data_IF_149616686662
#
_entry.id   IF_149616686662
#
_cell.length_a   1.000
_cell.length_b   1.000
_cell.length_c   1.000
_cell.angle_alpha   90.00
_cell.angle_beta   90.00
_cell.angle_gamma   90.00
#
_symmetry.space_group_name_H-M   'P 1'
#
loop_
_entity.id
_entity.type
_entity.pdbx_description
1 polymer ?
#
# COMPACT_ATOMS: atom_id res chain seq x y z
N UNK A 1 6.89 32.16 -11.16
CA UNK A 1 6.78 32.45 -10.05
C UNK A 1 6.98 31.29 -9.15
N UNK A 2 7.76 31.53 -8.40
CA UNK A 2 8.37 30.28 -7.13
C UNK A 2 7.70 30.67 -5.84
N UNK A 3 6.30 30.03 -5.82
CA UNK A 3 5.50 30.15 -4.38
C UNK A 3 6.74 29.56 -2.86
N UNK A 4 7.36 31.00 -2.54
CA UNK A 4 7.82 30.40 -1.32
C UNK A 4 7.16 30.08 0.03
N UNK A 5 6.63 28.66 0.17
CA UNK A 5 5.69 27.73 1.32
C UNK A 5 6.72 28.24 2.75
N UNK A 6 6.47 28.95 3.58
CA UNK A 6 7.42 29.22 4.87
C UNK A 6 6.72 28.86 5.94
N UNK A 7 7.12 27.19 6.30
CA UNK A 7 6.25 26.69 8.09
C UNK A 7 6.26 28.21 8.72
N UNK A 8 5.30 28.53 8.91
CA UNK A 8 4.56 29.50 10.03
C UNK A 8 4.91 28.55 11.18
N UNK A 9 5.44 29.23 12.12
CA UNK A 9 5.63 28.54 13.61
C UNK A 9 4.45 28.39 14.18
N UNK A 10 3.28 27.75 13.96
CA UNK A 10 2.00 27.45 14.18
C UNK A 10 2.50 25.76 15.12
N UNK A 11 1.32 25.34 15.91
CA UNK A 11 1.56 24.06 16.23
C UNK A 11 0.93 23.22 15.29
N UNK A 12 0.54 23.49 14.10
CA UNK A 12 0.31 22.22 13.40
C UNK A 12 1.61 22.24 12.20
N UNK A 13 2.14 21.17 12.40
CA UNK A 13 3.07 20.64 11.55
C UNK A 13 2.31 20.41 10.12
N UNK A 14 2.69 21.21 8.95
CA UNK A 14 2.52 20.92 7.44
C UNK A 14 3.36 19.31 6.99
N UNK A 15 2.46 18.66 6.52
CA UNK A 15 3.08 17.51 5.39
C UNK A 15 3.50 17.75 4.22
N UNK A 16 4.46 17.24 3.65
CA UNK A 16 4.57 17.46 2.51
C UNK A 16 6.11 17.20 2.11
N UNK A 17 6.40 17.08 0.89
CA UNK A 17 8.01 16.84 0.63
C UNK A 17 8.70 18.00 0.67
N UNK A 18 9.74 17.88 1.44
CA UNK A 18 11.09 18.69 2.03
C UNK A 18 11.70 19.27 0.46
N UNK A 19 11.77 20.79 0.11
CA UNK A 19 12.14 21.41 -1.11
C UNK A 19 13.91 21.87 0.05
N UNK A 20 13.72 22.71 0.97
CA UNK A 20 15.39 23.37 1.15
C UNK A 20 15.18 23.26 2.58
N UNK A 21 16.56 23.63 3.60
CA UNK A 21 16.32 23.52 4.91
C UNK A 21 17.30 25.17 4.99
N UNK A 22 16.68 26.03 5.32
CA UNK A 22 16.68 27.33 5.78
C UNK A 22 17.46 27.11 7.39
N UNK A 23 18.75 27.41 6.91
CA UNK A 23 19.91 27.08 8.55
C UNK A 23 19.28 28.56 9.26
N UNK A 24 19.07 29.71 9.21
CA UNK A 24 18.72 31.17 9.47
C UNK A 24 17.16 31.03 10.53
N UNK A 25 16.72 29.80 9.52
CA UNK A 25 15.33 30.36 10.47
C UNK A 25 14.97 28.84 11.23
N UNK A 26 15.89 28.37 10.82
CA UNK A 26 16.30 26.79 11.50
C UNK A 26 14.56 25.83 10.75
N UNK A 27 14.19 26.21 9.77
CA UNK A 27 12.76 25.19 8.88
C UNK A 27 13.35 24.66 8.22
N UNK A 28 12.17 23.55 8.00
CA UNK A 28 12.19 23.02 6.36
C UNK A 28 11.09 24.02 5.59
N UNK A 29 11.59 24.02 4.32
CA UNK A 29 10.06 24.27 3.23
C UNK A 29 10.04 23.28 2.44
N UNK A 30 8.68 22.62 2.96
CA UNK A 30 8.17 21.73 2.34
C UNK A 30 6.80 22.40 0.88
N UNK A 31 6.93 21.31 0.04
CA UNK A 31 5.71 21.31 -1.09
C UNK A 31 4.36 20.22 -0.36
N UNK A 32 3.41 21.29 0.02
CA UNK A 32 2.34 20.79 0.43
C UNK A 32 1.23 20.90 -0.73
N UNK A 33 1.60 20.76 -1.95
CA UNK A 33 0.24 20.71 -3.02
C UNK A 33 0.36 18.80 -3.07
N UNK A 34 -1.41 19.01 -3.62
CA UNK A 34 -1.35 17.76 -4.33
C UNK A 34 -0.72 17.45 -5.90
N UNK A 35 0.51 17.32 -5.40
CA UNK A 35 1.19 17.09 -6.56
C UNK A 35 2.30 15.86 -6.85
N UNK A 36 2.43 15.37 -7.86
CA UNK A 36 3.67 14.15 -8.04
C UNK A 36 4.70 14.85 -7.89
N UNK A 37 6.09 14.08 -7.37
CA UNK A 37 6.92 14.50 -6.95
C UNK A 37 8.07 13.18 -7.82
N UNK A 38 8.93 13.76 -8.83
CA UNK A 38 10.07 13.02 -9.28
C UNK A 38 11.04 13.38 -8.69
N UNK A 39 12.01 12.49 -7.91
CA UNK A 39 13.58 12.35 -7.59
C UNK A 39 14.10 11.69 -7.81
N UNK A 40 15.04 12.30 -9.40
CA UNK A 40 16.08 11.15 -9.80
C UNK A 40 17.47 11.63 -9.43
N UNK A 41 18.50 10.81 -10.15
CA UNK A 41 19.77 10.99 -9.64
C UNK A 41 20.91 9.70 -9.69
N UNK A 42 21.93 9.53 -9.84
CA UNK A 42 22.78 8.19 -9.82
C UNK A 42 22.78 7.69 -8.62
N UNK A 43 23.18 6.28 -8.57
CA UNK A 43 23.20 5.37 -7.79
C UNK A 43 24.67 6.50 -6.33
N UNK A 44 24.34 6.64 -5.31
CA UNK A 44 25.36 7.19 -4.08
C UNK A 44 24.59 8.56 -4.19
N UNK A 45 24.06 9.39 -4.64
CA UNK A 45 23.49 10.92 -5.05
C UNK A 45 22.82 11.31 -3.62
N UNK A 46 22.63 9.98 -2.54
CA UNK A 46 21.89 10.41 -1.24
C UNK A 46 20.60 10.50 -1.70
N UNK A 47 19.67 10.43 -3.13
CA UNK A 47 18.41 10.69 -2.43
C UNK A 47 17.55 9.90 -1.51
N UNK A 48 17.50 8.88 -1.08
CA UNK A 48 16.67 8.50 0.35
C UNK A 48 16.80 9.40 1.37
N UNK A 49 18.63 9.60 1.58
CA UNK A 49 19.16 10.41 2.56
C UNK A 49 18.50 11.75 2.94
N UNK A 50 18.45 12.46 1.82
CA UNK A 50 18.21 14.00 1.38
C UNK A 50 16.83 13.97 1.30
N UNK A 51 16.16 13.16 0.38
CA UNK A 51 14.26 13.69 0.50
C UNK A 51 13.73 12.69 1.31
N UNK A 52 13.59 11.37 0.65
CA UNK A 52 13.02 10.31 1.30
C UNK A 52 12.94 9.99 2.80
N UNK A 53 14.00 10.18 3.57
CA UNK A 53 14.14 10.15 5.16
C UNK A 53 13.11 11.42 5.97
N UNK A 54 13.45 12.31 5.53
CA UNK A 54 13.44 13.63 5.72
C UNK A 54 11.70 13.76 5.49
N UNK A 55 11.09 13.16 4.18
CA UNK A 55 9.45 13.37 4.03
C UNK A 55 8.95 12.35 4.98
N UNK A 56 9.23 11.15 5.35
CA UNK A 56 8.68 10.07 6.16
C UNK A 56 8.71 11.08 7.89
N UNK A 57 9.59 11.45 8.18
CA UNK A 57 9.59 12.18 8.94
C UNK A 57 8.80 13.40 9.45
N UNK A 58 8.62 14.42 8.23
CA UNK A 58 7.63 15.39 8.01
C UNK A 58 6.31 14.98 8.14
N UNK A 59 6.01 14.20 7.17
CA UNK A 59 4.32 13.57 7.21
C UNK A 59 3.62 12.45 8.28
N UNK A 60 5.02 12.27 9.27
CA UNK A 60 4.82 11.79 10.01
C UNK A 60 4.68 12.27 11.55
N UNK A 61 4.98 13.62 11.68
CA UNK A 61 4.82 15.06 12.26
C UNK A 61 3.55 15.20 12.29
N UNK A 62 3.15 15.69 10.74
CA UNK A 62 1.87 15.94 10.45
C UNK A 62 0.86 15.38 10.61
N UNK A 63 0.70 14.02 11.23
CA UNK A 63 0.03 12.53 11.47
C UNK A 63 -0.68 12.22 9.61
N UNK A 64 0.03 12.37 8.67
CA UNK A 64 -0.35 11.93 7.76
C UNK A 64 -0.33 10.48 7.43
N UNK A 65 -0.99 9.87 6.10
CA UNK A 65 -0.87 8.20 5.89
C UNK A 65 0.32 7.77 5.17
N UNK A 66 0.74 6.88 5.05
CA UNK A 66 1.96 6.88 4.07
C UNK A 66 2.05 5.22 3.65
N UNK A 67 2.30 5.16 2.21
CA UNK A 67 2.51 3.89 1.95
C UNK A 67 4.01 4.26 1.37
N UNK A 68 4.65 3.08 1.65
CA UNK A 68 6.46 3.08 1.57
C UNK A 68 7.02 2.14 1.08
N UNK A 69 7.35 2.21 -0.26
CA UNK A 69 8.09 1.37 -0.97
C UNK A 69 9.67 0.77 -0.42
N UNK A 70 9.77 -0.09 0.66
CA UNK A 70 11.60 -0.34 1.49
C UNK A 70 12.04 -2.00 0.67
N UNK A 71 12.44 -1.54 -0.59
CA UNK A 71 13.40 -2.67 -1.26
C UNK A 71 14.34 -3.01 0.18
N UNK A 72 14.39 -2.67 0.71
CA UNK A 72 16.28 -3.38 1.32
C UNK A 72 16.42 -2.97 3.33
N UNK A 73 14.68 -2.20 3.54
CA UNK A 73 14.23 -2.46 4.76
C UNK A 73 15.02 -1.56 5.72
N UNK A 74 15.57 -0.51 4.97
CA UNK A 74 16.30 0.51 5.88
C UNK A 74 15.47 1.66 6.01
N UNK A 75 14.38 2.06 5.26
CA UNK A 75 13.24 2.98 5.50
C UNK A 75 12.47 2.30 7.18
N UNK A 76 11.97 1.23 7.25
CA UNK A 76 11.38 0.71 8.47
C UNK A 76 12.29 0.58 9.62
N UNK A 77 13.66 -0.17 9.43
CA UNK A 77 14.52 -0.36 10.47
C UNK A 77 14.70 1.59 11.19
N UNK A 78 14.73 2.13 10.41
CA UNK A 78 15.04 3.84 11.11
C UNK A 78 13.88 4.45 11.43
N UNK A 79 12.92 4.60 10.71
CA UNK A 79 10.99 4.80 11.35
C UNK A 79 10.63 4.40 11.95
N UNK A 80 10.70 3.43 11.78
CA UNK A 80 9.71 2.51 12.96
C UNK A 80 8.99 2.98 14.15
N UNK A 81 10.52 2.96 14.61
CA UNK A 81 10.50 3.17 15.97
C UNK A 81 9.50 4.49 16.38
N UNK A 82 10.13 6.10 15.51
CA UNK A 82 9.51 6.78 15.84
C UNK A 82 7.84 7.27 15.47
N UNK A 83 8.03 6.74 14.17
CA UNK A 83 6.35 6.71 13.75
C UNK A 83 5.67 5.66 14.90
N UNK A 84 5.96 4.49 15.76
CA UNK A 84 5.54 4.29 16.39
C UNK A 84 4.82 5.19 18.17
N UNK A 85 6.10 5.80 18.77
CA UNK A 85 5.93 6.91 19.17
C UNK A 85 4.94 7.44 18.95
N UNK A 86 4.56 7.99 17.54
CA UNK A 86 3.81 8.83 17.09
C UNK A 86 2.30 8.10 17.10
N UNK A 87 1.79 6.82 17.29
CA UNK A 87 0.57 6.48 17.70
C UNK A 87 0.27 6.15 16.10
N UNK A 88 1.12 5.20 15.26
CA UNK A 88 1.03 5.04 13.65
C UNK A 88 0.96 3.86 13.81
N UNK A 89 -0.06 2.88 13.68
CA UNK A 89 -0.18 1.36 13.03
C UNK A 89 0.74 1.22 11.24
N UNK A 90 1.82 0.45 11.95
CA UNK A 90 2.64 0.40 11.15
C UNK A 90 2.20 -1.23 10.63
N UNK A 91 1.96 -1.62 9.09
CA UNK A 91 1.78 -2.68 8.62
C UNK A 91 2.94 -3.05 7.58
N UNK A 92 3.53 -4.53 8.14
CA UNK A 92 4.65 -4.46 6.89
C UNK A 92 4.14 -5.76 5.71
N UNK A 93 4.44 -5.89 4.78
CA UNK A 93 4.11 -6.17 4.17
C UNK A 93 5.80 -7.14 3.85
N UNK A 94 5.97 -8.17 4.06
CA UNK A 94 7.22 -8.62 3.56
C UNK A 94 7.58 -9.77 2.86
N UNK A 95 7.46 -9.53 1.37
CA UNK A 95 7.66 -10.74 0.49
C UNK A 95 9.47 -11.34 0.08
N UNK A 96 10.15 -10.87 0.90
CA UNK A 96 11.22 -11.38 0.75
C UNK A 96 11.35 -12.68 2.12
N UNK A 97 10.73 -12.10 3.36
CA UNK A 97 10.53 -12.81 4.12
C UNK A 97 9.08 -12.95 4.94
N UNK A 98 8.03 -13.90 4.28
CA UNK A 98 6.46 -13.18 5.07
C UNK A 98 6.30 -13.58 6.67
N UNK A 99 7.04 -14.93 7.21
CA UNK A 99 7.07 -14.94 8.48
C UNK A 99 7.64 -13.34 9.15
N UNK A 100 8.18 -12.52 8.92
CA UNK A 100 8.90 -11.42 9.83
C UNK A 100 7.80 -10.24 9.50
N UNK A 101 6.28 -10.26 8.56
CA UNK A 101 5.98 -9.22 8.01
C UNK A 101 4.40 -9.59 9.07
N UNK A 102 3.46 -8.50 8.49
CA UNK A 102 1.59 -8.94 8.92
C UNK A 102 1.27 -9.61 7.84
N UNK A 103 0.55 -10.65 8.50
CA UNK A 103 -0.71 -11.57 7.43
C UNK A 103 -1.08 -10.78 6.51
N UNK A 104 -1.16 -10.61 5.24
CA UNK A 104 -2.12 -9.96 4.38
C UNK A 104 -3.30 -10.92 3.62
N UNK A 105 -4.88 -10.93 3.53
CA UNK A 105 -5.60 -11.64 2.59
C UNK A 105 -6.18 -10.81 1.85
N UNK A 106 -6.13 -10.92 0.70
CA UNK A 106 -6.73 -10.32 -0.46
C UNK A 106 -7.75 -10.51 -0.68
N UNK A 107 -8.40 -11.45 0.06
CA UNK A 107 -9.67 -12.04 -0.01
C UNK A 107 -10.91 -11.51 1.01
N UNK A 108 -10.16 -10.95 1.91
CA UNK A 108 -10.78 -10.14 3.14
C UNK A 108 -11.64 -9.11 2.90
N UNK A 109 -11.09 -8.09 2.61
CA UNK A 109 -12.37 -7.05 1.53
C UNK A 109 -13.26 -7.47 0.67
N UNK A 110 -13.09 -8.26 -0.29
CA UNK A 110 -14.67 -8.38 -1.14
C UNK A 110 -15.29 -9.25 -0.24
N UNK A 111 -15.06 -10.38 0.24
CA UNK A 111 -16.11 -10.73 1.51
C UNK A 111 -15.93 -10.42 2.18
N UNK A 112 -15.92 -9.04 3.01
CA UNK A 112 -16.45 -8.36 3.76
C UNK A 112 -18.01 -7.51 2.66
N UNK A 113 -17.67 -7.40 1.91
CA UNK A 113 -18.96 -6.62 1.10
C UNK A 113 -19.39 -8.09 0.63
N UNK A 114 -19.26 -9.00 0.70
CA UNK A 114 -19.90 -10.15 0.10
C UNK A 114 -21.13 -10.36 1.21
N UNK A 115 -20.57 -10.35 3.03
CA UNK A 115 -21.61 -10.78 3.84
C UNK A 115 -22.45 -9.46 4.31
N UNK A 116 -21.84 -7.82 3.82
CA UNK A 116 -22.85 -6.93 4.04
C UNK A 116 -23.83 -6.87 2.74
N UNK A 117 -24.04 -7.93 1.86
CA UNK A 117 -25.46 -7.78 0.82
C UNK A 117 -24.44 -6.91 -0.22
N UNK A 118 -23.57 -6.30 -0.40
CA UNK A 118 -22.71 -5.46 -1.29
C UNK A 118 -22.24 -6.17 -2.71
N UNK A 119 -22.88 -7.06 -3.24
CA UNK A 119 -22.53 -7.79 -4.44
C UNK A 119 -21.66 -7.25 -5.57
N UNK A 120 -22.03 -5.91 -5.76
CA UNK A 120 -21.27 -5.12 -6.58
C UNK A 120 -20.20 -5.23 -6.72
N UNK A 121 -19.56 -4.47 -5.55
CA UNK A 121 -18.25 -4.28 -4.68
C UNK A 121 -17.60 -5.65 -4.42
N UNK A 122 -18.02 -6.66 -3.88
CA UNK A 122 -17.62 -7.74 -3.50
C UNK A 122 -17.43 -8.41 -5.09
N UNK A 123 -18.29 -8.91 -6.48
CA UNK A 123 -17.97 -8.28 -7.54
C UNK A 123 -16.49 -8.24 -8.30
N UNK A 124 -17.01 -7.03 -7.79
CA UNK A 124 -15.56 -5.92 -8.34
C UNK A 124 -14.37 -6.36 -7.85
N UNK A 125 -14.37 -6.34 -6.60
CA UNK A 125 -12.45 -6.96 -6.04
C UNK A 125 -12.41 -8.10 -6.56
N UNK A 126 -13.49 -9.07 -6.87
CA UNK A 126 -13.01 -10.26 -6.83
C UNK A 126 -12.59 -10.65 -7.96
N UNK A 127 -13.05 -9.85 -8.93
CA UNK A 127 -12.70 -9.69 -10.15
C UNK A 127 -11.42 -9.68 -10.71
N UNK A 128 -11.04 -8.29 -10.11
CA UNK A 128 -9.41 -7.74 -9.85
C UNK A 128 -9.09 -8.45 -9.42
N UNK A 129 -8.99 -8.97 -8.44
CA UNK A 129 -7.86 -10.48 -7.48
C UNK A 129 -8.26 -11.18 -8.78
N UNK A 130 -8.65 -12.03 -9.61
CA UNK A 130 -8.72 -13.39 -10.39
C UNK A 130 -8.15 -12.30 -11.47
N UNK A 131 -8.25 -11.40 -12.12
CA UNK A 131 -7.90 -10.60 -13.21
C UNK A 131 -6.03 -10.75 -12.88
N UNK A 132 -5.31 -10.00 -11.70
CA UNK A 132 -3.77 -10.06 -11.16
C UNK A 132 -3.60 -11.02 -11.28
N UNK A 133 -4.36 -12.13 -10.84
CA UNK A 133 -3.77 -13.75 -10.41
C UNK A 133 -3.41 -14.47 -11.74
N UNK A 134 -4.37 -14.08 -12.73
CA UNK A 134 -4.60 -15.29 -13.83
C UNK A 134 -3.71 -14.39 -14.92
N UNK A 135 -3.56 -13.20 -15.26
CA UNK A 135 -3.47 -12.53 -16.11
C UNK A 135 -1.37 -11.86 -15.26
N UNK A 136 -0.49 -12.81 -15.97
CA UNK A 136 0.64 -12.49 -15.69
C UNK A 136 0.96 -11.92 -16.98
N UNK A 137 2.44 -10.92 -17.11
CA UNK A 137 3.18 -9.91 -17.67
C UNK A 137 3.31 -10.68 -19.00
N UNK A 138 3.08 -12.63 -19.51
CA UNK A 138 2.87 -12.88 -20.55
C UNK A 138 2.02 -12.34 -21.94
N UNK A 139 2.67 -11.33 -22.67
CA UNK A 139 1.77 -11.51 -23.79
C UNK A 139 1.10 -13.08 -24.01
N UNK A 140 0.34 -13.68 -24.08
CA UNK A 140 0.10 -14.97 -24.41
C UNK A 140 -0.55 -14.24 -25.93
N UNK A 141 -0.14 -15.05 -26.94
CA UNK A 141 -0.69 -15.12 -28.51
C UNK A 141 -1.78 -14.73 -28.25
N UNK A 142 -2.77 -15.71 -27.76
CA UNK A 142 -4.19 -15.71 -27.77
C UNK A 142 -4.62 -15.71 -26.21
N UNK A 143 -5.21 -14.25 -26.03
CA UNK A 143 -6.03 -13.58 -24.76
C UNK A 143 -7.25 -14.51 -24.08
N UNK A 144 -7.51 -15.34 -25.26
CA UNK A 144 -9.20 -16.41 -24.59
C UNK A 144 -8.51 -17.25 -23.41
N UNK A 145 -7.34 -17.93 -23.20
CA UNK A 145 -7.31 -18.58 -22.04
C UNK A 145 -7.12 -17.80 -20.79
N UNK A 146 -6.43 -16.82 -20.88
CA UNK A 146 -6.06 -15.56 -19.85
C UNK A 146 -7.35 -15.28 -19.19
N UNK A 147 -8.36 -14.46 -20.26
CA UNK A 147 -9.84 -14.31 -19.69
C UNK A 147 -10.75 -15.86 -18.97
N UNK A 148 -10.26 -16.67 -20.01
CA UNK A 148 -11.12 -17.70 -19.62
C UNK A 148 -10.92 -18.75 -17.63
N UNK A 149 -9.88 -18.35 -17.58
CA UNK A 149 -8.98 -18.42 -16.25
C UNK A 149 -8.84 -17.63 -15.28
N UNK A 150 -9.30 -16.07 -15.81
CA UNK A 150 -9.61 -15.04 -14.78
C UNK A 150 -11.05 -15.37 -14.27
N UNK A 151 -11.86 -15.59 -15.38
CA UNK A 151 -13.37 -16.17 -15.32
C UNK A 151 -13.70 -16.95 -14.45
N UNK A 152 -13.09 -18.39 -14.66
CA UNK A 152 -13.04 -19.78 -13.90
C UNK A 152 -12.59 -19.08 -12.26
N UNK A 153 -11.40 -18.76 -12.18
CA UNK A 153 -11.12 -17.77 -10.83
C UNK A 153 -11.99 -16.97 -9.98
N UNK A 154 -12.22 -15.82 -10.67
CA UNK A 154 -13.61 -15.39 -10.32
C UNK A 154 -15.16 -16.03 -9.41
N UNK A 155 -15.06 -17.38 -10.26
CA UNK A 155 -16.34 -18.09 -9.77
C UNK A 155 -15.94 -19.00 -8.99
N UNK A 156 -14.87 -19.64 -8.85
CA UNK A 156 -14.30 -20.19 -7.57
C UNK A 156 -14.02 -19.42 -6.33
N UNK A 157 -13.96 -18.09 -6.60
CA UNK A 157 -13.56 -16.92 -5.31
C UNK A 157 -15.36 -16.96 -4.77
N UNK A 158 -16.41 -16.48 -5.93
CA UNK A 158 -17.47 -16.33 -5.34
C UNK A 158 -18.60 -17.67 -4.59
N UNK A 159 -17.84 -18.74 -5.05
CA UNK A 159 -18.11 -19.69 -4.90
C UNK A 159 -17.83 -20.28 -3.17
N UNK A 160 -16.03 -19.42 -3.03
CA UNK A 160 -15.75 -19.88 -1.95
C UNK A 160 -16.66 -18.43 -0.78
N UNK A 161 -16.89 -17.76 -1.11
CA UNK A 161 -16.97 -17.04 -0.22
C UNK A 161 -18.64 -17.18 0.57
N UNK A 162 -19.42 -17.59 -0.65
CA UNK A 162 -20.87 -18.49 -0.35
C UNK A 162 -21.01 -19.67 0.71
N UNK A 163 -19.58 -20.46 0.54
CA UNK A 163 -19.66 -21.58 1.52
C UNK A 163 -19.05 -21.00 2.44
N UNK A 164 -18.30 -19.99 2.55
CA UNK A 164 -18.02 -19.42 3.76
C UNK A 164 -18.73 -19.12 4.59
N UNK A 165 -19.25 -18.14 4.29
CA UNK A 165 -20.79 -17.46 4.52
C UNK A 165 -21.64 -18.33 5.16
N UNK A 166 -22.17 -19.46 4.33
CA UNK A 166 -23.22 -20.59 4.82
C UNK A 166 -22.87 -21.40 5.92
N UNK A 167 -21.33 -21.68 6.33
CA UNK A 167 -20.95 -22.08 7.54
C UNK A 167 -19.86 -21.60 8.26
N UNK A 168 -20.20 -19.89 8.32
CA UNK A 168 -19.37 -19.39 9.31
C UNK A 168 -17.95 -19.60 9.33
N UNK A 169 -16.96 -19.96 8.25
CA UNK A 169 -15.96 -20.60 8.46
C UNK A 169 -15.13 -19.55 7.71
N UNK A 170 -14.65 -18.01 7.69
CA UNK A 170 -13.70 -17.36 7.35
C UNK A 170 -12.24 -17.61 7.42
N UNK A 171 -11.78 -17.63 8.32
CA UNK A 171 -10.38 -18.33 8.70
C UNK A 171 -10.13 -19.43 8.47
N UNK A 172 -11.21 -20.34 8.17
CA UNK A 172 -10.75 -21.45 7.47
C UNK A 172 -10.80 -21.52 5.76
N UNK A 173 -11.44 -21.06 5.21
CA UNK A 173 -11.73 -21.11 3.99
C UNK A 173 -11.03 -20.17 3.03
N UNK A 174 -11.68 -18.64 3.64
CA UNK A 174 -11.61 -17.73 2.51
C UNK A 174 -9.91 -17.14 2.75
N UNK A 175 -9.13 -17.64 1.61
CA UNK A 175 -7.90 -17.31 1.43
C UNK A 175 -7.44 -18.21 0.13
N UNK A 176 -6.43 -17.88 -0.20
CA UNK A 176 -5.83 -18.28 -1.79
C UNK A 176 -5.60 -19.13 -1.80
N UNK A 177 -4.86 -20.36 -0.38
CA UNK A 177 -4.29 -21.66 -0.56
C UNK A 177 -5.60 -22.68 -0.70
N UNK A 178 -7.07 -21.90 -0.48
CA UNK A 178 -8.22 -22.98 -0.60
C UNK A 178 -8.28 -22.88 -1.52
N UNK A 179 -8.80 -21.60 -2.69
CA UNK A 179 -8.85 -22.03 -4.14
C UNK A 179 -7.96 -22.99 -4.99
N UNK A 180 -6.59 -23.01 -4.43
CA UNK A 180 -5.87 -24.27 -4.72
C UNK A 180 -6.38 -25.66 -4.57
N UNK A 181 -7.10 -25.72 -3.73
CA UNK A 181 -7.69 -27.04 -3.28
C UNK A 181 -8.98 -27.23 -3.53
N UNK A 182 -9.57 -26.42 -4.47
CA UNK A 182 -10.89 -26.81 -4.97
C UNK A 182 -10.84 -27.18 -6.33
#
# INVERSE_FOLDING_TARGET
ETKQFAVKKTKEFLGGIPLMYDGASKCVVVDDTDSHTLVYGSTGSKKSRAVVMPAIKILGRAGESMIINDSKGELYNRHSKELSELDYNIVVINFRNPATGNAWNPLSIPYEFYKTGDMDKASEFANDIANNLMRGESSSTDPFWDYSASDLMFGLIMLLFRYASEHNKFNEFVNIASLIEL
#
